data_IF_648527809581
#
_entry.id   IF_648527809581
#
_cell.length_a   1.000
_cell.length_b   1.000
_cell.length_c   1.000
_cell.angle_alpha   90.00
_cell.angle_beta   90.00
_cell.angle_gamma   90.00
#
_symmetry.space_group_name_H-M   'P 1'
#
loop_
_entity.id
_entity.type
_entity.pdbx_description
1 polymer ?
#
# COMPACT_ATOMS: atom_id res chain seq x y z
N UNK A 1 -1.75 -4.40 -2.26
CA UNK A 1 -1.51 -3.44 -3.76
C UNK A 1 -0.78 -4.07 -4.28
N UNK A 2 -1.38 -4.21 -5.89
CA UNK A 2 -0.36 -4.44 -7.09
C UNK A 2 0.35 -3.32 -8.07
N UNK A 3 -0.40 -1.93 -7.69
CA UNK A 3 -0.47 -0.96 -8.67
C UNK A 3 0.85 0.00 -8.08
N UNK A 4 0.88 1.22 -9.16
CA UNK A 4 1.45 2.40 -8.21
C UNK A 4 0.80 3.04 -7.15
N UNK A 5 0.73 3.27 -6.35
CA UNK A 5 0.30 4.71 -5.58
C UNK A 5 0.22 6.11 -6.09
N UNK A 6 -1.62 6.25 -6.38
CA UNK A 6 -1.51 7.80 -6.58
C UNK A 6 -2.09 7.84 -5.26
N UNK A 7 -3.09 9.64 -5.60
CA UNK A 7 -3.69 10.12 -4.37
C UNK A 7 -4.88 9.80 -4.23
N UNK A 8 -6.11 9.11 -4.97
CA UNK A 8 -6.76 8.49 -4.81
C UNK A 8 -6.97 7.38 -3.63
N UNK A 9 -5.47 6.09 -3.90
CA UNK A 9 -5.06 4.98 -2.98
C UNK A 9 -5.24 5.99 -1.51
N UNK A 10 -3.66 6.91 -1.92
CA UNK A 10 -3.68 7.96 -0.17
C UNK A 10 -5.36 7.97 0.74
N UNK A 11 -5.84 8.21 0.17
CA UNK A 11 -7.06 8.79 0.75
C UNK A 11 -7.62 8.00 1.86
N UNK A 12 -8.25 7.02 0.96
CA UNK A 12 -8.58 5.89 1.55
C UNK A 12 -7.59 5.54 2.89
N UNK A 13 -6.15 5.19 2.52
CA UNK A 13 -5.60 4.60 3.77
C UNK A 13 -5.30 5.93 4.79
N UNK A 14 -5.50 7.32 4.25
CA UNK A 14 -5.63 8.36 5.20
C UNK A 14 -6.97 8.51 6.17
N UNK A 15 -7.67 7.96 5.59
CA UNK A 15 -9.26 8.69 5.87
C UNK A 15 -9.68 6.93 7.18
N UNK A 16 -8.67 6.44 6.69
CA UNK A 16 -8.81 4.96 7.68
C UNK A 16 -8.47 5.32 8.78
N UNK A 17 -6.96 6.14 8.65
CA UNK A 17 -5.88 6.11 10.05
C UNK A 17 -6.69 7.49 10.89
N UNK A 18 -7.83 8.34 10.33
CA UNK A 18 -8.29 9.36 10.91
C UNK A 18 -9.80 8.71 11.36
N UNK A 19 -10.23 7.79 11.22
CA UNK A 19 -11.45 6.67 11.72
C UNK A 19 -11.08 6.05 12.86
N UNK A 20 -9.79 5.05 12.54
CA UNK A 20 -9.35 4.40 13.69
C UNK A 20 -8.59 5.67 14.82
N UNK A 21 -8.06 6.63 14.88
CA UNK A 21 -8.05 7.92 15.52
C UNK A 21 -9.07 8.17 16.46
N UNK A 22 -10.04 8.52 15.48
CA UNK A 22 -11.42 9.02 16.10
C UNK A 22 -12.25 7.93 17.07
N UNK A 23 -12.07 6.87 16.57
CA UNK A 23 -12.05 5.79 17.63
C UNK A 23 -11.76 5.29 18.68
N UNK A 24 -10.59 6.46 19.47
CA UNK A 24 -10.05 6.34 20.21
C UNK A 24 -8.38 5.72 20.28
N UNK A 25 -7.99 4.66 19.25
CA UNK A 25 -6.77 4.00 18.89
C UNK A 25 -5.62 5.35 19.18
N UNK A 26 -4.49 5.08 19.49
CA UNK A 26 -3.25 5.80 19.93
C UNK A 26 -2.38 5.75 18.81
N UNK A 27 -2.25 4.74 18.27
CA UNK A 27 -0.79 4.63 17.14
C UNK A 27 -1.46 3.49 16.27
N UNK A 28 -2.62 3.61 14.99
CA UNK A 28 -2.71 3.16 14.30
C UNK A 28 -2.01 3.00 13.24
N UNK A 29 -1.37 2.20 12.88
CA UNK A 29 -0.29 1.46 12.08
C UNK A 29 -0.66 1.31 10.90
N UNK A 30 -0.62 1.68 9.62
CA UNK A 30 -0.40 1.18 8.23
C UNK A 30 0.38 0.07 8.10
N UNK A 31 0.14 -0.86 7.31
CA UNK A 31 0.71 -2.40 7.07
C UNK A 31 0.66 -1.29 5.29
N UNK A 32 1.77 -1.01 4.54
CA UNK A 32 1.74 -0.64 2.98
C UNK A 32 2.34 -1.97 2.70
N UNK A 33 1.40 -3.06 2.14
CA UNK A 33 1.78 -4.25 1.43
C UNK A 33 1.37 -4.47 -0.07
N UNK A 34 2.46 -4.21 -0.70
CA UNK A 34 2.47 -4.84 -1.90
C UNK A 34 2.52 -6.21 -1.93
N UNK A 35 2.01 -6.58 -3.31
CA UNK A 35 2.18 -8.38 -3.25
C UNK A 35 3.36 -8.10 -4.75
N UNK A 36 3.97 -9.01 -4.27
CA UNK A 36 5.78 -9.38 -5.33
C UNK A 36 5.64 -10.74 -5.66
N UNK A 37 4.71 -11.28 -5.50
CA UNK A 37 4.79 -12.90 -6.50
C UNK A 37 4.18 -12.48 -7.56
N UNK A 38 4.23 -13.65 -8.62
CA UNK A 38 3.60 -13.61 -9.87
C UNK A 38 2.85 -12.33 -9.97
N UNK A 39 2.81 -11.84 -10.78
CA UNK A 39 2.04 -10.26 -11.74
C UNK A 39 2.28 -10.57 -13.47
N UNK A 40 1.05 -10.36 -14.10
CA UNK A 40 0.95 -10.04 -15.96
C UNK A 40 1.56 -8.74 -16.03
N UNK A 41 1.92 -9.39 -17.07
CA UNK A 41 2.91 -9.11 -18.07
C UNK A 41 2.94 -7.36 -18.34
N UNK A 42 1.91 -7.11 -18.31
CA UNK A 42 1.37 -5.51 -18.69
C UNK A 42 1.83 -4.58 -16.82
N UNK A 43 1.19 -5.00 -16.00
CA UNK A 43 1.51 -4.81 -14.69
C UNK A 43 2.92 -4.13 -14.60
N UNK A 44 2.72 -3.11 -13.91
CA UNK A 44 4.19 -2.52 -13.12
C UNK A 44 4.99 -3.09 -12.62
N UNK A 45 6.32 -3.80 -12.93
CA UNK A 45 7.43 -4.45 -12.56
C UNK A 45 7.56 -4.35 -10.16
N UNK A 46 7.50 -4.58 -10.15
CA UNK A 46 8.01 -4.88 -8.24
C UNK A 46 9.13 -4.14 -8.00
N UNK A 47 10.06 -3.95 -8.57
CA UNK A 47 11.30 -3.01 -8.00
C UNK A 47 10.89 -1.50 -8.55
N UNK A 48 10.00 -1.46 -9.85
CA UNK A 48 9.44 0.02 -9.99
C UNK A 48 8.50 0.33 -9.07
N UNK A 49 7.70 -0.58 -8.77
CA UNK A 49 6.62 -0.33 -7.56
C UNK A 49 7.21 0.23 -5.99
N UNK A 50 8.26 -0.79 -5.79
CA UNK A 50 9.16 -0.40 -4.28
C UNK A 50 9.40 0.81 -4.41
N UNK A 51 10.64 1.39 -5.63
CA UNK A 51 10.93 2.76 -5.64
C UNK A 51 10.17 3.66 -5.61
N UNK A 52 8.79 4.05 -6.52
CA UNK A 52 7.76 4.22 -6.75
C UNK A 52 6.64 4.57 -4.70
N UNK A 53 6.86 2.95 -3.96
CA UNK A 53 6.34 3.60 -2.73
C UNK A 53 7.10 4.41 -1.87
N UNK A 54 8.15 4.43 -2.10
CA UNK A 54 9.00 5.01 -1.30
C UNK A 54 8.98 6.19 -1.77
N UNK A 55 8.84 6.33 -3.13
CA UNK A 55 9.00 8.07 -2.81
C UNK A 55 7.86 8.73 -2.77
N UNK A 56 6.23 8.12 -2.53
CA UNK A 56 5.30 8.90 -1.98
C UNK A 56 5.33 8.55 -0.36
N UNK A 57 6.10 7.64 0.40
CA UNK A 57 6.81 7.97 2.00
C UNK A 57 7.69 9.17 1.80
N UNK A 58 8.67 9.54 1.06
CA UNK A 58 9.26 10.43 0.80
C UNK A 58 8.90 11.90 0.76
N UNK A 59 7.62 11.87 0.22
CA UNK A 59 6.76 13.30 -0.32
C UNK A 59 5.71 13.09 0.81
N UNK A 60 5.97 12.34 1.95
CA UNK A 60 5.02 12.36 3.06
C UNK A 60 3.85 12.67 3.07
N UNK A 61 3.37 11.83 1.58
CA UNK A 61 1.92 11.75 0.94
C UNK A 61 0.93 10.88 2.13
N UNK A 62 2.04 9.55 2.96
CA UNK A 62 1.41 8.70 3.72
C UNK A 62 2.93 8.97 4.97
N UNK A 63 2.38 9.38 6.24
CA UNK A 63 3.40 9.11 7.40
C UNK A 63 4.12 8.00 7.73
N UNK A 64 5.26 8.63 7.19
CA UNK A 64 6.69 6.84 7.78
C UNK A 64 7.13 6.28 8.34
N UNK A 65 6.28 6.95 9.47
CA UNK A 65 6.93 6.97 11.12
C UNK A 65 5.21 6.03 11.75
N UNK A 66 4.01 5.96 10.92
CA UNK A 66 3.21 4.83 10.98
C UNK A 66 2.99 3.93 9.65
N UNK A 67 3.85 3.89 9.07
CA UNK A 67 3.38 3.27 7.97
C UNK A 67 5.02 1.71 8.38
N UNK A 68 4.43 0.81 7.68
CA UNK A 68 5.55 -0.46 7.69
C UNK A 68 5.37 -0.94 6.37
N UNK A 69 6.40 -0.52 5.20
CA UNK A 69 6.35 -0.69 4.09
C UNK A 69 6.67 -2.87 3.81
N UNK A 70 6.28 -3.40 3.14
CA UNK A 70 6.60 -4.58 3.58
C UNK A 70 6.08 -5.72 1.86
N UNK A 71 6.51 -6.32 1.31
CA UNK A 71 6.45 -7.65 0.14
C UNK A 71 5.33 -8.25 1.10
N UNK A 72 4.18 -8.90 -0.18
CA UNK A 72 3.31 -9.60 0.18
C UNK A 72 3.82 -10.88 -0.73
N UNK A 73 4.30 -11.93 -0.23
CA UNK A 73 5.32 -13.05 -1.95
C UNK A 73 4.01 -14.04 -2.63
N UNK A 74 2.83 -13.85 -2.32
CA UNK A 74 1.92 -14.69 -3.10
C UNK A 74 1.82 -13.84 -4.49
N UNK A 75 1.59 -14.78 -5.14
CA UNK A 75 1.42 -15.22 -6.92
C UNK A 75 -0.17 -13.81 -6.78
N UNK A 76 -0.07 -13.03 -7.43
CA UNK A 76 -1.66 -12.54 -8.09
C UNK A 76 -2.50 -13.25 -8.86
N UNK A 77 -3.42 -13.72 -8.40
CA UNK A 77 -4.12 -14.77 -9.28
C UNK A 77 -4.93 -14.13 -10.27
N UNK A 78 -5.32 -12.67 -9.93
CA UNK A 78 -6.10 -12.07 -10.41
C UNK A 78 -7.99 -12.60 -10.96
N UNK A 79 -8.59 -12.98 -9.65
CA UNK A 79 -9.85 -13.59 -9.61
C UNK A 79 -10.63 -13.31 -8.85
N UNK A 80 -10.29 -11.33 -8.31
CA UNK A 80 -11.80 -10.70 -7.93
C UNK A 80 -12.33 -11.13 -6.53
N UNK A 81 -13.31 -11.26 -6.28
CA UNK A 81 -14.19 -11.99 -5.72
C UNK A 81 -13.34 -12.93 -4.58
N UNK A 82 -12.95 -13.85 -5.66
CA UNK A 82 -12.57 -15.35 -5.17
C UNK A 82 -10.75 -14.72 -4.13
N UNK A 83 -9.84 -13.94 -5.01
CA UNK A 83 -8.65 -13.53 -4.40
C UNK A 83 -9.06 -12.68 -3.37
#
# INVERSE_FOLDING_TARGET
LRNPIHNGHALLMQDTHRQLTERGYKKPVLLLHPLGGWTKDDDVPLETRMNQHKAVLNERVLDPQATVLAIFPSPMMYAGPTE
#
